data_IF_963035065246
#
_entry.id   IF_963035065246
#
_cell.length_a   1.000
_cell.length_b   1.000
_cell.length_c   1.000
_cell.angle_alpha   90.00
_cell.angle_beta   90.00
_cell.angle_gamma   90.00
#
_symmetry.space_group_name_H-M   'P 1'
#
loop_
_entity.id
_entity.type
_entity.pdbx_description
1 polymer ?
#
# COMPACT_ATOMS: atom_id res chain seq x y z
N UNK A 1 20.54 -8.97 -21.35
CA UNK A 1 19.41 -10.03 -22.50
C UNK A 1 18.34 -9.25 -21.71
N UNK A 2 17.39 -8.69 -21.74
CA UNK A 2 16.28 -7.67 -21.94
C UNK A 2 15.61 -9.18 -20.74
N UNK A 3 15.58 -9.07 -20.05
CA UNK A 3 14.72 -10.15 -18.99
C UNK A 3 13.09 -10.42 -18.64
N UNK A 4 12.54 -9.06 -19.15
CA UNK A 4 11.76 -8.37 -18.57
C UNK A 4 10.97 -7.00 -19.65
N UNK A 5 10.00 -7.75 -19.95
CA UNK A 5 9.46 -6.10 -20.99
C UNK A 5 7.61 -6.73 -20.64
N UNK A 6 7.33 -5.47 -19.41
CA UNK A 6 5.94 -5.54 -20.14
C UNK A 6 5.51 -3.98 -19.93
N UNK A 7 3.88 -3.98 -20.13
CA UNK A 7 3.04 -2.49 -20.89
C UNK A 7 2.47 -2.84 -19.28
N UNK A 8 1.74 -2.09 -18.49
CA UNK A 8 0.61 -1.75 -17.14
C UNK A 8 0.01 -0.11 -18.00
N UNK A 9 -1.11 0.22 -17.39
CA UNK A 9 -2.13 1.52 -17.11
C UNK A 9 -1.32 2.32 -16.80
N UNK A 10 -0.90 3.55 -16.76
CA UNK A 10 -0.21 4.77 -16.12
C UNK A 10 -0.89 5.51 -14.92
N UNK A 11 -2.15 5.18 -14.88
CA UNK A 11 -2.71 5.54 -13.82
C UNK A 11 -2.91 4.37 -12.56
N UNK A 12 -3.21 2.89 -13.13
CA UNK A 12 -2.83 2.03 -12.24
C UNK A 12 -1.38 1.88 -11.39
N UNK A 13 -0.59 1.94 -12.12
CA UNK A 13 1.12 1.80 -11.86
C UNK A 13 1.55 3.14 -10.61
N UNK A 14 0.75 4.74 -10.97
CA UNK A 14 0.80 5.69 -10.29
C UNK A 14 -0.12 5.36 -8.66
N UNK A 15 -1.18 4.49 -8.55
CA UNK A 15 -2.09 4.39 -7.72
C UNK A 15 -1.28 3.62 -6.96
N UNK A 16 -0.80 2.52 -7.45
CA UNK A 16 -0.43 1.25 -6.69
C UNK A 16 1.49 1.85 -5.78
N UNK A 17 2.03 2.55 -6.56
CA UNK A 17 2.99 3.42 -6.15
C UNK A 17 3.16 4.03 -5.30
N UNK A 18 1.69 4.91 -4.87
CA UNK A 18 1.20 6.17 -4.47
C UNK A 18 1.29 5.60 -2.86
N UNK A 19 0.28 4.59 -2.90
CA UNK A 19 -0.23 3.55 -1.96
C UNK A 19 1.33 3.07 -1.23
N UNK A 20 1.67 2.51 -2.01
CA UNK A 20 2.46 1.58 -1.34
C UNK A 20 3.92 2.37 -1.05
N UNK A 21 4.55 3.12 -1.59
CA UNK A 21 6.18 3.81 -1.66
C UNK A 21 6.27 4.45 0.14
N UNK A 22 5.43 4.37 0.50
CA UNK A 22 4.86 5.75 2.42
C UNK A 22 4.98 4.41 3.27
N UNK A 23 5.40 3.58 2.86
CA UNK A 23 5.48 2.11 3.69
C UNK A 23 6.93 1.88 3.49
N UNK A 24 7.91 2.24 2.60
CA UNK A 24 9.00 1.71 3.01
C UNK A 24 9.71 2.53 4.26
N UNK A 25 10.60 1.58 4.26
CA UNK A 25 11.64 2.00 5.74
C UNK A 25 12.65 3.41 5.13
N UNK A 26 13.03 4.07 6.45
CA UNK A 26 14.01 4.84 5.38
C UNK A 26 15.09 5.08 6.84
N UNK A 27 15.42 3.95 7.74
CA UNK A 27 16.67 3.63 8.43
C UNK A 27 18.05 2.91 7.33
N UNK A 28 18.81 3.60 7.52
CA UNK A 28 19.87 3.55 6.86
C UNK A 28 21.27 2.34 7.23
N UNK A 29 20.74 1.99 9.03
CA UNK A 29 21.06 0.63 9.30
C UNK A 29 20.23 -0.62 8.93
N UNK A 30 19.18 -0.16 8.11
CA UNK A 30 18.04 -1.55 7.60
C UNK A 30 17.88 -1.02 6.35
N UNK A 31 18.44 -1.20 5.53
CA UNK A 31 18.58 -0.96 3.84
C UNK A 31 18.15 -2.25 3.40
N UNK A 32 17.68 -3.27 3.69
CA UNK A 32 16.55 -4.04 2.96
C UNK A 32 15.39 -3.46 2.87
N UNK A 33 15.25 -2.84 3.67
CA UNK A 33 13.87 -2.34 3.67
C UNK A 33 13.65 -0.56 3.55
N UNK A 34 14.81 0.00 3.31
CA UNK A 34 14.06 1.33 1.92
C UNK A 34 14.04 1.05 0.72
N UNK A 35 13.46 0.08 0.33
CA UNK A 35 13.03 -0.68 -1.22
C UNK A 35 12.04 -0.94 -1.07
N UNK A 36 11.30 -0.39 -2.88
CA UNK A 36 9.96 -0.85 -3.04
C UNK A 36 10.45 -1.97 -4.00
N UNK A 37 9.66 -3.17 -3.43
CA UNK A 37 9.71 -4.26 -4.67
C UNK A 37 8.71 -4.33 -5.46
N UNK A 38 9.12 -4.88 -6.70
CA UNK A 38 8.24 -5.20 -7.77
C UNK A 38 8.12 -6.33 -7.92
N UNK A 39 6.95 -7.45 -8.08
CA UNK A 39 7.21 -8.99 -8.15
C UNK A 39 5.96 -8.94 -9.59
N UNK A 40 6.66 -9.23 -10.53
CA UNK A 40 6.37 -9.64 -11.84
C UNK A 40 5.32 -11.28 -12.01
N UNK A 41 4.43 -11.16 -12.34
CA UNK A 41 4.28 -12.26 -12.66
C UNK A 41 2.94 -12.15 -14.50
N UNK A 42 2.34 -13.41 -14.42
CA UNK A 42 2.16 -13.39 -16.07
C UNK A 42 0.56 -12.76 -16.10
N UNK A 43 0.45 -11.79 -15.30
CA UNK A 43 -1.13 -11.06 -15.34
C UNK A 43 -0.87 -9.79 -14.61
N UNK A 44 0.14 -9.98 -13.81
CA UNK A 44 0.01 -8.41 -12.56
C UNK A 44 1.76 -8.31 -11.99
N UNK A 45 1.99 -6.85 -11.62
CA UNK A 45 2.84 -5.94 -11.66
C UNK A 45 2.12 -6.09 -9.95
N UNK A 46 3.21 -6.78 -8.88
CA UNK A 46 2.67 -6.52 -7.42
C UNK A 46 3.77 -5.49 -6.96
N UNK A 47 3.32 -4.64 -6.03
CA UNK A 47 3.96 -3.16 -5.93
C UNK A 47 4.19 -3.63 -4.48
N UNK A 48 5.17 -3.88 -3.60
CA UNK A 48 5.33 -4.10 -1.66
C UNK A 48 6.43 -3.00 -1.31
N UNK A 49 5.79 -3.03 -0.05
CA UNK A 49 7.27 -2.30 0.47
C UNK A 49 6.32 -2.57 1.95
N UNK A 50 7.58 -2.00 2.59
CA UNK A 50 7.53 -2.17 4.51
C UNK A 50 8.56 -1.59 5.27
N UNK A 51 8.53 -1.01 6.65
CA UNK A 51 9.24 -0.70 7.62
C UNK A 51 9.60 -1.43 8.70
N UNK A 52 8.61 -2.69 8.37
CA UNK A 52 8.08 -3.78 9.25
C UNK A 52 6.89 -3.46 10.26
N UNK A 53 6.40 -2.23 10.58
CA UNK A 53 5.34 -1.80 11.24
C UNK A 53 4.18 -1.79 10.26
N UNK A 54 4.48 -1.15 9.00
CA UNK A 54 3.33 -1.19 8.14
C UNK A 54 3.72 -2.02 6.80
N UNK A 55 2.97 -2.37 6.30
CA UNK A 55 3.17 -3.22 4.45
C UNK A 55 2.04 -2.72 3.96
N UNK A 56 2.37 -2.06 2.71
CA UNK A 56 1.81 -1.78 1.72
C UNK A 56 2.03 -3.31 0.62
N UNK A 57 0.65 -3.66 -0.25
CA UNK A 57 0.87 -3.93 -1.34
C UNK A 57 -0.41 -3.49 -2.14
N UNK A 58 0.07 -3.68 -3.74
CA UNK A 58 -1.04 -2.75 -4.53
C UNK A 58 -0.81 -4.29 -5.94
N UNK A 59 -1.61 -4.23 -6.56
CA UNK A 59 -1.27 -5.16 -7.90
C UNK A 59 -1.64 -3.96 -8.91
N UNK A 60 -0.99 -4.40 -9.92
CA UNK A 60 -1.44 -3.71 -11.30
C UNK A 60 -1.55 -4.24 -12.28
N UNK A 61 -2.49 -4.28 -13.41
CA UNK A 61 -2.88 -5.07 -14.41
C UNK A 61 -1.26 -4.95 -15.55
N UNK A 62 -1.24 -6.18 -16.04
CA UNK A 62 0.05 -6.28 -17.25
C UNK A 62 -1.07 -6.24 -18.16
N UNK A 63 -0.81 -5.42 -19.42
CA UNK A 63 -1.46 -5.44 -20.53
C UNK A 63 -0.73 -6.12 -21.85
N UNK A 64 0.40 -5.70 -21.78
CA UNK A 64 1.84 -6.86 -22.92
C UNK A 64 2.52 -6.75 -22.09
N UNK A 65 3.40 -8.14 -22.62
CA UNK A 65 4.67 -8.86 -22.07
C UNK A 65 5.26 -9.57 -23.20
N UNK A 66 6.54 -9.22 -23.09
CA UNK A 66 7.53 -9.90 -24.34
C UNK A 66 8.06 -10.79 -23.45
N UNK A 67 7.47 -12.35 -23.53
CA UNK A 67 7.39 -13.65 -22.76
C UNK A 67 6.89 -13.58 -21.11
N UNK A 68 5.54 -14.42 -21.05
CA UNK A 68 5.50 -14.60 -19.51
C UNK A 68 6.95 -15.14 -18.79
N UNK A 69 6.84 -14.25 -18.07
CA UNK A 69 7.95 -14.95 -16.68
C UNK A 69 7.66 -14.28 -15.56
N UNK A 70 8.48 -14.45 -14.50
CA UNK A 70 8.68 -14.49 -13.22
C UNK A 70 9.62 -13.61 -12.86
N UNK A 71 9.58 -12.24 -12.15
CA UNK A 71 10.56 -11.78 -12.05
C UNK A 71 10.98 -10.76 -11.22
N UNK A 72 11.50 -10.24 -10.09
CA UNK A 72 12.23 -9.42 -8.90
C UNK A 72 13.17 -8.57 -9.86
N UNK A 73 12.47 -7.31 -9.55
CA UNK A 73 12.75 -5.89 -9.15
C UNK A 73 12.73 -4.89 -7.92
N UNK A 74 13.42 -4.72 -7.60
CA UNK A 74 13.98 -3.34 -6.47
C UNK A 74 14.32 -2.51 -6.85
N UNK A 75 13.61 -1.41 -6.45
CA UNK A 75 13.73 0.43 -6.51
C UNK A 75 13.59 0.87 -5.46
N UNK A 76 14.74 2.22 -5.08
CA UNK A 76 14.60 3.25 -3.80
C UNK A 76 13.42 4.54 -3.95
N UNK A 77 12.96 4.20 -3.28
CA UNK A 77 11.98 4.90 -2.71
C UNK A 77 12.26 6.52 -3.49
N UNK A 78 12.94 7.05 -3.44
CA UNK A 78 13.57 7.92 -4.67
C UNK A 78 13.62 7.92 -6.11
N UNK A 79 13.55 6.80 -6.78
CA UNK A 79 12.86 6.11 -7.96
C UNK A 79 11.59 6.16 -8.25
N UNK A 80 11.17 6.06 -6.94
CA UNK A 80 9.86 6.19 -7.34
C UNK A 80 8.77 7.25 -7.29
N UNK A 81 9.64 8.05 -6.15
CA UNK A 81 9.26 9.66 -6.06
C UNK A 81 9.29 10.45 -7.82
N UNK A 82 10.83 9.83 -8.83
CA UNK A 82 10.50 10.66 -9.87
C UNK A 82 10.39 10.19 -11.24
N UNK A 83 9.71 8.49 -10.71
CA UNK A 83 8.74 7.73 -11.38
C UNK A 83 7.25 8.59 -11.59
N UNK A 84 6.83 8.88 -10.38
CA UNK A 84 5.46 9.75 -10.16
C UNK A 84 5.97 11.44 -10.21
N UNK A 85 6.81 11.85 -10.40
CA UNK A 85 6.97 12.92 -11.36
C UNK A 85 7.07 13.01 -12.59
N UNK A 86 7.37 11.81 -13.41
CA UNK A 86 8.11 11.67 -14.75
C UNK A 86 6.48 11.34 -15.68
N UNK A 87 6.32 10.18 -15.19
CA UNK A 87 5.02 9.85 -15.55
C UNK A 87 3.80 9.99 -15.28
N UNK A 88 3.02 10.54 -15.64
CA UNK A 88 1.44 11.81 -15.04
C UNK A 88 0.24 10.67 -15.76
N UNK A 89 -0.56 10.89 -15.24
CA UNK A 89 -2.14 9.98 -15.54
C UNK A 89 -2.53 11.22 -16.24
N UNK A 90 -3.28 11.32 -17.78
CA UNK A 90 -3.86 12.68 -18.38
C UNK A 90 -5.27 11.84 -17.81
N UNK A 91 -6.78 12.50 -18.03
CA UNK A 91 -8.23 12.01 -18.01
C UNK A 91 -8.29 10.86 -18.93
N UNK A 92 -8.64 10.04 -18.32
CA UNK A 92 -8.45 8.72 -19.39
C UNK A 92 -10.40 8.40 -19.55
N UNK A 93 -11.01 7.79 -20.68
CA UNK A 93 -12.65 7.58 -20.78
C UNK A 93 -12.72 6.43 -20.46
N UNK A 94 -13.95 6.70 -19.90
CA UNK A 94 -14.52 5.69 -19.00
C UNK A 94 -14.90 4.06 -20.04
N UNK A 95 -14.93 4.50 -20.67
CA UNK A 95 -15.64 3.10 -21.94
C UNK A 95 -14.25 2.88 -23.03
N UNK A 96 -12.85 2.67 -22.57
CA UNK A 96 -12.05 2.55 -22.79
C UNK A 96 -11.53 1.06 -22.60
N UNK A 97 -11.75 0.00 -23.56
CA UNK A 97 -11.23 -1.62 -22.92
C UNK A 97 -9.51 -1.74 -22.82
N UNK A 98 -8.53 -0.62 -22.76
CA UNK A 98 -7.38 -0.74 -22.48
C UNK A 98 -6.56 0.56 -22.18
N UNK A 99 -6.18 1.20 -21.24
CA UNK A 99 -5.29 2.36 -20.68
C UNK A 99 -4.91 3.24 -21.73
N UNK A 100 -5.50 4.59 -21.87
CA UNK A 100 -4.95 5.32 -23.00
C UNK A 100 -3.74 5.94 -22.95
N UNK A 101 -3.27 5.80 -21.23
CA UNK A 101 -2.03 5.81 -21.28
C UNK A 101 -1.03 4.76 -20.19
N UNK A 102 0.31 4.63 -20.89
CA UNK A 102 0.66 3.12 -20.85
C UNK A 102 1.96 3.63 -20.33
N UNK A 103 2.54 2.81 -19.60
CA UNK A 103 3.79 2.33 -19.17
C UNK A 103 4.53 1.54 -19.67
N UNK A 104 5.89 1.15 -20.69
CA UNK A 104 6.33 0.17 -20.49
C UNK A 104 7.79 0.47 -20.07
N UNK A 105 7.72 -1.45 -19.03
CA UNK A 105 8.85 -1.08 -18.08
C UNK A 105 10.09 -2.24 -18.35
N UNK A 106 10.69 -2.03 -18.79
CA UNK A 106 12.34 -2.92 -19.43
C UNK A 106 12.87 -3.39 -18.12
N UNK A 107 13.16 -4.45 -17.78
CA UNK A 107 14.72 -5.02 -16.88
C UNK A 107 15.06 -5.70 -17.58
N UNK A 108 16.95 -5.05 -17.19
CA UNK A 108 17.66 -6.21 -17.54
C UNK A 108 18.72 -6.67 -16.31
N UNK A 109 19.89 -7.30 -16.52
CA UNK A 109 20.71 -7.11 -15.50
C UNK A 109 21.22 -5.80 -14.29
N UNK A 110 21.41 -4.89 -15.34
CA UNK A 110 21.90 -3.51 -14.81
C UNK A 110 20.98 -2.34 -14.64
N UNK A 111 19.72 -2.38 -15.19
CA UNK A 111 19.00 -1.27 -15.16
C UNK A 111 17.63 -1.44 -15.34
N UNK A 112 16.79 -0.93 -14.86
CA UNK A 112 15.08 -0.83 -15.11
C UNK A 112 14.74 0.75 -15.94
N UNK A 113 14.03 0.25 -16.75
CA UNK A 113 13.69 1.58 -17.30
C UNK A 113 12.57 1.91 -18.27
N UNK A 114 11.99 2.62 -17.56
CA UNK A 114 10.41 3.34 -18.07
C UNK A 114 10.58 4.21 -19.00
N UNK A 115 9.38 3.87 -20.25
CA UNK A 115 9.48 4.25 -21.04
C UNK A 115 7.50 4.89 -21.43
N UNK A 116 7.22 6.07 -21.28
CA UNK A 116 5.78 6.35 -21.51
C UNK A 116 5.64 5.97 -23.34
N UNK A 117 4.66 5.22 -23.28
CA UNK A 117 3.94 4.39 -24.64
C UNK A 117 2.77 5.41 -24.97
N UNK A 118 2.46 6.29 -24.49
CA UNK A 118 1.39 7.15 -24.63
C UNK A 118 1.64 7.84 -26.01
N UNK A 119 0.69 7.88 -27.09
CA UNK A 119 0.62 8.26 -28.52
C UNK A 119 1.54 7.36 -29.62
N UNK A 120 2.05 8.15 -30.76
CA UNK A 120 2.65 7.47 -31.79
C UNK A 120 4.12 7.32 -31.26
N UNK A 121 4.93 7.93 -30.66
CA UNK A 121 5.59 7.86 -30.43
C UNK A 121 6.53 7.49 -29.00
N UNK A 122 7.75 7.03 -29.03
CA UNK A 122 7.46 6.40 -27.55
C UNK A 122 8.01 8.02 -26.69
N UNK A 123 7.61 8.45 -25.37
CA UNK A 123 7.72 9.52 -24.85
C UNK A 123 8.82 9.67 -23.97
N UNK A 124 8.49 10.25 -22.78
CA UNK A 124 9.95 10.22 -21.39
C UNK A 124 9.99 8.92 -20.95
N UNK A 125 11.80 8.50 -21.17
CA UNK A 125 12.11 7.47 -20.29
C UNK A 125 12.73 7.72 -19.01
N UNK A 126 13.18 7.00 -17.96
CA UNK A 126 13.65 7.05 -16.81
C UNK A 126 14.48 5.40 -16.05
N UNK A 127 15.73 6.22 -17.06
CA UNK A 127 16.57 4.63 -16.53
C UNK A 127 17.00 4.50 -14.85
N UNK A 128 16.86 3.74 -14.40
CA UNK A 128 17.18 3.28 -13.27
C UNK A 128 18.13 2.37 -12.94
N UNK A 129 19.74 2.42 -12.24
CA UNK A 129 20.38 1.07 -12.19
C UNK A 129 19.72 0.40 -11.10
N UNK A 130 20.24 -1.16 -11.83
CA UNK A 130 19.21 -2.44 -10.73
C UNK A 130 20.00 -2.37 -9.74
N UNK A 131 19.02 -2.60 -8.61
CA UNK A 131 19.44 -3.28 -7.34
C UNK A 131 19.74 -4.88 -7.38
N UNK A 132 20.68 -4.74 -6.52
CA UNK A 132 20.69 -6.25 -6.41
C UNK A 132 19.55 -7.25 -5.43
N UNK A 133 19.39 -8.19 -6.09
CA UNK A 133 17.87 -8.84 -5.40
C UNK A 133 18.29 -9.10 -3.79
N UNK A 134 17.72 -8.42 -3.03
CA UNK A 134 17.75 -8.93 -1.67
C UNK A 134 16.94 -9.88 -1.08
N UNK A 135 17.90 -11.27 -1.18
CA UNK A 135 16.54 -12.32 -0.17
C UNK A 135 15.85 -12.14 1.13
N UNK A 136 16.68 -11.46 1.84
CA UNK A 136 16.24 -11.00 3.20
C UNK A 136 14.75 -10.00 3.75
N UNK A 137 14.61 -9.31 1.91
CA UNK A 137 13.39 -8.25 2.07
C UNK A 137 11.93 -9.49 2.34
N UNK A 138 11.23 -9.00 3.12
CA UNK A 138 10.06 -9.85 3.88
C UNK A 138 9.39 -10.39 2.64
N UNK A 139 8.82 -11.88 2.69
CA UNK A 139 7.75 -12.21 1.54
C UNK A 139 5.95 -11.07 1.85
N UNK A 140 6.23 -10.36 1.82
CA UNK A 140 4.70 -9.19 2.19
C UNK A 140 3.11 -10.04 1.49
N UNK A 141 3.44 -10.59 0.09
CA UNK A 141 2.53 -10.99 -0.67
C UNK A 141 2.13 -12.52 0.46
N UNK A 142 2.98 -13.28 1.06
CA UNK A 142 2.42 -14.60 1.65
C UNK A 142 2.59 -13.80 2.78
N UNK A 143 2.71 -13.31 3.92
CA UNK A 143 2.44 -12.51 4.67
C UNK A 143 0.46 -12.25 5.16
N UNK A 144 0.42 -11.42 4.14
CA UNK A 144 -0.89 -10.64 3.48
C UNK A 144 -1.95 -11.87 2.90
N UNK A 145 -1.19 -12.84 2.16
CA UNK A 145 -2.17 -13.69 1.96
C UNK A 145 -2.90 -14.25 3.14
N UNK A 146 -1.80 -15.13 4.48
CA UNK A 146 -2.09 -15.49 5.37
C UNK A 146 -3.10 -14.71 6.23
N UNK A 147 -2.73 -13.62 6.54
CA UNK A 147 -3.74 -12.73 7.28
C UNK A 147 -5.60 -12.64 6.39
N UNK A 148 -5.54 -12.68 4.92
CA UNK A 148 -6.81 -12.76 4.67
C UNK A 148 -7.25 -13.87 4.69
N UNK A 149 -6.74 -15.05 4.60
CA UNK A 149 -7.09 -16.03 4.19
C UNK A 149 -7.73 -16.74 6.04
N UNK A 150 -7.66 -16.39 6.64
CA UNK A 150 -7.74 -16.50 7.77
C UNK A 150 -9.06 -16.07 8.61
N UNK A 151 -9.66 -16.70 9.58
CA UNK A 151 -11.31 -16.17 9.63
C UNK A 151 -11.51 -14.90 10.34
N UNK A 152 -12.62 -13.46 10.13
CA UNK A 152 -12.52 -12.99 10.95
C UNK A 152 -12.82 -12.53 11.86
N UNK A 153 -12.15 -11.67 13.10
CA UNK A 153 -12.68 -11.49 14.09
C UNK A 153 -12.63 -10.38 14.42
N UNK A 154 -13.63 -10.12 15.96
CA UNK A 154 -14.09 -8.65 16.56
C UNK A 154 -13.09 -8.11 16.62
N UNK A 155 -12.90 -6.60 16.30
CA UNK A 155 -11.27 -5.81 16.74
C UNK A 155 -11.69 -5.43 18.40
N UNK A 156 -11.24 -6.10 18.92
CA UNK A 156 -10.85 -5.25 20.28
C UNK A 156 -10.22 -3.96 20.38
N UNK A 157 -9.66 -3.28 21.45
CA UNK A 157 -9.02 -2.20 22.08
C UNK A 157 -7.33 -2.53 21.30
N UNK A 158 -6.71 -1.81 20.60
CA UNK A 158 -5.34 -2.27 19.95
C UNK A 158 -4.68 -0.64 20.16
N UNK A 159 -3.55 -0.57 20.60
CA UNK A 159 -2.58 0.53 20.13
C UNK A 159 -2.10 0.28 18.95
N UNK A 160 -1.94 1.36 17.99
CA UNK A 160 -1.12 1.38 16.79
C UNK A 160 -0.74 2.99 16.94
N UNK A 161 0.47 2.87 16.06
CA UNK A 161 1.01 3.93 15.70
C UNK A 161 0.39 4.84 14.83
N UNK A 162 0.23 6.46 15.08
CA UNK A 162 -0.55 7.13 14.19
C UNK A 162 -0.15 7.25 13.00
N UNK A 163 0.56 7.92 12.46
CA UNK A 163 1.75 8.00 11.78
C UNK A 163 1.67 6.64 10.53
N UNK A 164 2.05 5.51 11.35
CA UNK A 164 1.85 4.47 10.63
C UNK A 164 0.37 3.73 10.02
N UNK A 165 -0.84 3.88 11.06
CA UNK A 165 -2.03 4.30 10.42
C UNK A 165 -2.55 5.49 9.41
N UNK A 166 -1.93 6.72 10.03
CA UNK A 166 -2.22 7.49 8.78
C UNK A 166 -1.61 7.41 7.14
N UNK A 167 -0.44 6.34 6.96
CA UNK A 167 -0.33 6.12 5.87
C UNK A 167 -1.33 5.35 4.80
N UNK A 168 -1.71 4.80 4.98
CA UNK A 168 -3.14 4.05 4.14
C UNK A 168 -3.95 4.96 3.79
N UNK A 169 -4.02 6.16 4.85
CA UNK A 169 -5.05 7.05 3.56
C UNK A 169 -4.61 7.76 2.47
N UNK A 170 -3.45 7.81 2.14
CA UNK A 170 -2.37 8.12 0.57
C UNK A 170 -3.42 6.75 -0.07
N UNK A 171 -3.07 5.46 0.14
CA UNK A 171 -4.22 4.14 -0.54
C UNK A 171 -5.50 4.90 -0.78
N UNK A 172 -6.30 5.07 -0.01
CA UNK A 172 -7.34 5.53 -0.08
C UNK A 172 -8.07 6.71 -0.88
N UNK A 173 -6.61 7.70 -1.24
CA UNK A 173 -6.91 8.51 -1.86
C UNK A 173 -6.21 7.75 -3.06
N UNK A 174 -5.66 7.36 -3.60
CA UNK A 174 -4.88 6.99 -4.58
C UNK A 174 -5.73 6.44 -5.55
N UNK A 175 -6.76 5.48 -5.07
CA UNK A 175 -7.77 4.67 -5.51
C UNK A 175 -9.52 5.09 -5.35
N UNK A 176 -9.35 6.31 -4.59
CA UNK A 176 -10.63 7.05 -4.35
C UNK A 176 -11.65 5.67 -4.15
N UNK A 177 -11.78 5.27 -2.89
CA UNK A 177 -11.98 3.96 -2.22
C UNK A 177 -11.84 3.75 -0.23
N UNK A 178 -12.82 3.87 0.46
CA UNK A 178 -13.19 3.67 1.46
C UNK A 178 -11.90 2.75 2.33
N UNK A 179 -11.40 3.00 3.39
CA UNK A 179 -10.35 1.85 4.19
C UNK A 179 -11.58 1.09 4.61
N UNK A 180 -11.53 -0.49 4.63
CA UNK A 180 -11.77 -1.26 5.35
C UNK A 180 -10.59 -1.79 6.38
N UNK A 181 -11.14 -2.00 7.33
CA UNK A 181 -10.27 -2.08 8.53
C UNK A 181 -10.79 -3.70 9.10
N UNK A 182 -9.83 -4.72 8.64
CA UNK A 182 -10.24 -6.18 9.24
C UNK A 182 -9.44 -6.76 10.26
N UNK A 183 -9.55 -7.50 11.04
CA UNK A 183 -9.33 -8.34 12.40
C UNK A 183 -8.96 -9.93 12.14
N UNK A 184 -8.48 -10.74 12.12
CA UNK A 184 -8.28 -11.90 11.70
C UNK A 184 -7.56 -12.65 12.77
N UNK A 185 -7.87 -13.94 13.27
CA UNK A 185 -7.81 -14.98 14.10
C UNK A 185 -5.93 -15.44 13.20
N UNK A 186 -5.19 -15.40 14.57
CA UNK A 186 -3.76 -15.89 14.16
C UNK A 186 -2.76 -15.02 14.11
N UNK A 187 -3.12 -13.66 14.11
CA UNK A 187 -2.41 -12.42 14.05
C UNK A 187 -3.26 -11.50 14.94
N UNK A 188 -2.26 -10.21 15.37
CA UNK A 188 -3.00 -9.49 16.25
C UNK A 188 -2.42 -8.16 14.95
N UNK A 189 -2.03 -8.18 13.83
CA UNK A 189 -1.94 -6.93 13.07
C UNK A 189 -3.17 -6.82 11.88
N UNK A 190 -3.71 -5.75 11.74
CA UNK A 190 -4.76 -5.55 11.48
C UNK A 190 -4.85 -5.33 10.20
N UNK A 191 -5.34 -6.40 8.71
CA UNK A 191 -5.62 -6.14 7.04
C UNK A 191 -6.05 -4.81 6.86
N UNK A 192 -5.68 -4.13 6.28
CA UNK A 192 -6.46 -2.70 5.29
C UNK A 192 -6.41 -2.71 4.34
N UNK A 193 -7.67 -2.80 3.58
CA UNK A 193 -8.05 -2.53 2.33
C UNK A 193 -8.40 -1.07 1.89
N UNK A 194 -8.19 -1.42 0.47
CA UNK A 194 -8.62 0.04 -0.70
C UNK A 194 -9.10 -0.68 -2.08
N UNK A 195 -10.39 -1.13 -1.80
CA UNK A 195 -10.85 -1.45 -3.24
C UNK A 195 -10.38 -2.55 -3.20
N UNK A 196 -10.28 -2.85 -4.76
CA UNK A 196 -9.43 -4.11 -5.33
C UNK A 196 -8.04 -4.84 -5.27
N UNK A 197 -7.63 -3.75 -5.79
CA UNK A 197 -5.62 -3.48 -5.92
C UNK A 197 -5.19 -3.23 -4.93
N UNK A 198 -5.45 -2.84 -3.84
CA UNK A 198 -4.41 -2.55 -2.36
C UNK A 198 -4.96 -3.23 -1.30
N UNK A 199 -4.14 -4.21 -0.48
CA UNK A 199 -3.74 -4.69 0.67
C UNK A 199 -3.15 -3.90 1.50
N UNK A 200 -2.60 -3.74 2.75
CA UNK A 200 -1.86 -3.67 3.85
C UNK A 200 -1.93 -4.12 5.13
N UNK A 201 -0.75 -4.08 6.19
CA UNK A 201 -1.16 -4.69 6.94
C UNK A 201 -0.01 -3.72 8.01
N UNK A 202 -1.12 -3.31 9.13
CA UNK A 202 -0.79 -2.47 10.41
C UNK A 202 -0.11 -3.37 11.58
N UNK A 203 0.63 -2.89 12.16
CA UNK A 203 1.05 -4.71 13.13
C UNK A 203 0.73 -3.55 14.94
N UNK A 204 0.36 -4.13 15.59
CA UNK A 204 0.13 -3.03 16.84
C UNK A 204 1.21 -2.72 17.28
N UNK A 205 1.46 -1.70 18.15
CA UNK A 205 2.21 -1.26 19.45
C UNK A 205 2.53 -2.24 20.79
N UNK A 206 3.67 -2.43 20.60
CA UNK A 206 3.91 -3.01 22.22
C UNK A 206 3.90 -1.43 22.91
N UNK A 207 2.71 -2.21 24.23
CA UNK A 207 2.77 -0.85 25.21
C UNK A 207 3.22 -1.60 26.06
N UNK A 208 3.64 -0.52 27.49
CA UNK A 208 4.11 -1.83 28.39
C UNK A 208 3.11 -1.39 29.32
N UNK A 209 2.93 -2.60 30.51
CA UNK A 209 1.79 -2.73 31.58
C UNK A 209 1.41 -1.38 32.32
N UNK A 210 2.63 -0.39 32.51
CA UNK A 210 2.37 0.81 33.14
C UNK A 210 1.58 1.63 32.21
N UNK A 211 1.59 1.69 31.18
CA UNK A 211 0.91 2.28 30.34
C UNK A 211 -0.68 1.81 29.91
N UNK A 212 -0.79 0.36 29.64
CA UNK A 212 -2.01 -0.28 29.94
C UNK A 212 -3.19 0.11 30.99
N UNK A 213 -2.29 0.21 32.54
CA UNK A 213 -2.73 0.41 33.51
C UNK A 213 -3.52 1.58 33.39
N UNK A 214 -3.00 2.88 32.76
CA UNK A 214 -2.86 3.98 32.87
C UNK A 214 -4.16 4.39 31.69
N UNK A 215 -4.08 3.66 30.44
CA UNK A 215 -5.01 3.29 29.50
C UNK A 215 -6.67 3.06 30.19
N UNK A 216 -6.70 2.16 30.62
CA UNK A 216 -7.91 1.81 31.69
C UNK A 216 -8.22 3.00 32.47
N UNK A 217 -7.55 3.77 33.68
CA UNK A 217 -7.59 4.52 34.23
C UNK A 217 -8.26 5.75 33.38
N UNK A 218 -7.82 5.94 32.49
CA UNK A 218 -8.73 6.92 31.61
C UNK A 218 -9.57 6.70 30.89
N UNK A 219 -9.69 5.31 30.48
CA UNK A 219 -11.13 4.77 29.66
C UNK A 219 -12.14 5.05 30.90
N UNK A 220 -12.09 4.56 32.25
CA UNK A 220 -12.96 4.85 33.48
C UNK A 220 -13.03 6.31 33.61
N UNK A 221 -12.33 7.33 33.84
CA UNK A 221 -12.15 8.15 33.73
C UNK A 221 -13.16 9.43 32.82
N UNK A 222 -13.19 8.48 31.53
CA UNK A 222 -14.18 9.42 30.32
C UNK A 222 -15.57 9.22 30.49
N UNK A 223 -15.61 7.89 30.96
CA UNK A 223 -17.30 7.11 31.56
C UNK A 223 -17.92 8.56 32.64
N UNK A 224 -17.14 8.60 33.36
CA UNK A 224 -17.35 9.71 34.34
C UNK A 224 -17.59 10.93 33.72
N UNK A 225 -17.01 11.53 32.93
CA UNK A 225 -16.91 12.80 32.22
C UNK A 225 -17.84 13.27 31.05
N UNK A 226 -18.63 11.77 30.53
CA UNK A 226 -19.36 11.97 29.19
C UNK A 226 -20.41 12.09 30.20
N UNK A 227 -21.56 12.77 29.44
CA UNK A 227 -23.07 12.83 29.66
C UNK A 227 -23.26 11.23 29.64
N UNK A 228 -24.28 10.75 30.84
CA UNK A 228 -24.93 9.67 30.58
C UNK A 228 -26.00 9.35 29.56
N UNK A 229 -25.67 8.42 28.59
CA UNK A 229 -27.16 8.55 26.88
C UNK A 229 -28.26 8.33 27.70
N UNK A 230 -28.54 7.58 28.34
CA UNK A 230 -30.07 7.47 28.95
C UNK A 230 -30.43 8.41 29.90
N UNK A 231 -30.09 9.92 29.90
CA UNK A 231 -30.49 11.14 30.24
C UNK A 231 -30.81 11.71 29.35
N UNK A 232 -31.92 11.63 28.83
CA UNK A 232 -32.68 12.84 27.57
C UNK A 232 -33.16 14.12 28.65
N UNK A 233 -32.04 15.26 28.48
CA UNK A 233 -32.65 15.97 28.83
C UNK A 233 -34.38 16.49 28.20
N UNK A 234 -35.22 16.59 29.13
CA UNK A 234 -35.92 17.34 28.73
C UNK A 234 -36.41 18.43 28.79
N UNK A 235 -35.74 19.26 28.11
CA UNK A 235 -35.84 20.76 27.51
C UNK A 235 -37.00 21.00 26.60
N UNK A 236 -36.95 19.53 25.50
CA UNK A 236 -38.33 20.28 24.17
C UNK A 236 -39.26 19.97 24.47
N UNK A 237 -40.37 20.46 25.85
CA UNK A 237 -41.37 19.81 26.25
C UNK A 237 -41.76 21.31 26.89
N UNK A 238 -41.21 22.17 26.89
CA UNK A 238 -41.71 23.63 26.99
C UNK A 238 -42.14 24.47 25.49
N UNK A 239 -42.13 23.62 24.69
CA UNK A 239 -42.89 24.44 23.30
C UNK A 239 -43.89 23.93 22.52
N UNK A 240 -44.90 23.32 23.67
CA UNK A 240 -46.12 22.57 22.96
C UNK A 240 -47.65 23.73 23.39
#
# INVERSE_FOLDING_TARGET
>A
MTEVVITVGTADLRAALSSVVVHAGNDEHLPTYTRVRLLVDPVNLWVTATDRFSMGQAIVSIWEQVEPGLATIDVLPEDVKKILSIFKAGKEKADSDAPEFQVRIEADDEFVTLIDCAGFVDGRSYKIPRLPHDEQFLDIPKLISRSHHAPPVLLENMAVNGTDLARFAVAANAYVKPLLIESHTGSRALLIRAGESFLGMLLPLNISEDTEARNKEWAVAWSSRLPNPDHINNHDEAAS
#
